data_IF_567767688297
#
_entry.id   IF_567767688297
#
_cell.length_a   1.000
_cell.length_b   1.000
_cell.length_c   1.000
_cell.angle_alpha   90.00
_cell.angle_beta   90.00
_cell.angle_gamma   90.00
#
_symmetry.space_group_name_H-M   'P 1'
#
loop_
_entity.id
_entity.type
_entity.pdbx_description
1 polymer ?
#
# COMPACT_ATOMS: atom_id res chain seq x y z
N UNK A 1 19.17 8.79 20.38
CA UNK A 1 17.72 8.02 20.03
C UNK A 1 17.56 8.26 18.81
N UNK A 2 18.05 6.61 18.14
CA UNK A 2 17.32 6.98 16.53
C UNK A 2 15.79 6.53 16.81
N UNK A 3 14.34 7.28 16.31
CA UNK A 3 13.02 6.89 16.20
C UNK A 3 12.50 6.51 14.97
N UNK A 4 12.28 5.16 14.64
CA UNK A 4 12.36 5.04 13.15
C UNK A 4 10.71 4.37 12.63
N UNK A 5 10.13 4.88 11.88
CA UNK A 5 8.74 4.77 11.71
C UNK A 5 9.14 3.05 10.67
N UNK A 6 9.12 1.99 10.94
CA UNK A 6 9.61 0.48 10.81
C UNK A 6 8.28 -0.70 10.15
N UNK A 7 7.44 -0.30 11.54
CA UNK A 7 6.20 -1.30 10.79
C UNK A 7 4.70 -0.46 10.83
N UNK A 8 3.69 -0.47 10.34
CA UNK A 8 2.11 -0.33 10.12
C UNK A 8 1.36 -1.28 10.05
N UNK A 9 0.72 -1.31 11.12
CA UNK A 9 -0.47 -2.06 11.07
C UNK A 9 -1.65 -1.87 10.56
N UNK A 10 -1.68 -3.01 9.19
CA UNK A 10 -2.92 -2.92 8.43
C UNK A 10 -4.38 -4.08 8.65
N UNK A 11 -5.45 -3.07 9.40
CA UNK A 11 -6.47 -4.09 10.08
C UNK A 11 -6.93 -4.51 8.53
N UNK A 12 -7.16 -6.29 8.64
CA UNK A 12 -7.77 -6.90 7.32
C UNK A 12 -8.91 -7.99 8.00
N UNK A 13 -9.66 -8.72 7.02
CA UNK A 13 -10.77 -9.59 7.89
C UNK A 13 -10.12 -10.85 6.89
N UNK A 14 -9.93 -11.44 6.20
CA UNK A 14 -8.89 -12.22 5.43
C UNK A 14 -7.61 -12.25 5.53
N UNK A 15 -7.15 -12.57 6.27
CA UNK A 15 -5.34 -12.77 6.06
C UNK A 15 -4.66 -13.68 4.72
N UNK A 16 -5.73 -14.36 4.47
CA UNK A 16 -4.92 -15.14 2.75
C UNK A 16 -5.37 -14.62 1.75
N UNK A 17 -6.37 -13.54 1.90
CA UNK A 17 -6.62 -13.11 0.95
C UNK A 17 -6.18 -11.65 0.87
N UNK A 18 -5.70 -10.83 1.66
CA UNK A 18 -5.26 -10.03 2.04
C UNK A 18 -3.04 -10.53 1.39
N UNK A 19 -3.12 -11.31 2.19
CA UNK A 19 -1.53 -11.94 1.65
C UNK A 19 -1.09 -12.10 -0.15
N UNK A 20 -2.25 -12.81 -0.42
CA UNK A 20 -2.83 -12.80 -1.95
C UNK A 20 -2.34 -11.15 -2.54
N UNK A 21 -3.33 -10.63 -1.88
CA UNK A 21 -3.46 -8.81 -2.75
C UNK A 21 -2.10 -8.29 -2.70
N UNK A 22 -1.22 -8.45 -1.37
CA UNK A 22 0.06 -7.07 -1.26
C UNK A 22 1.04 -8.10 -2.12
N UNK A 23 1.13 -9.95 -1.68
CA UNK A 23 2.01 -10.49 -2.22
C UNK A 23 2.12 -10.64 -3.42
N UNK A 24 0.87 -10.92 -4.51
CA UNK A 24 0.57 -11.62 -5.51
C UNK A 24 0.56 -10.09 -6.62
N UNK A 25 0.14 -9.26 -5.91
CA UNK A 25 -1.07 -8.19 -7.17
C UNK A 25 0.31 -6.74 -6.90
N UNK A 26 0.10 -6.30 -5.78
CA UNK A 26 0.59 -5.31 -5.78
C UNK A 26 2.14 -5.59 -5.46
N UNK A 27 2.76 -6.93 -5.20
CA UNK A 27 4.12 -7.16 -5.51
C UNK A 27 4.84 -6.75 -4.59
N UNK A 28 4.30 -6.95 -2.98
CA UNK A 28 5.62 -6.62 -1.88
C UNK A 28 6.03 -7.99 -1.29
N UNK A 29 7.35 -7.91 -0.92
CA UNK A 29 7.95 -9.27 -0.41
C UNK A 29 7.25 -9.43 0.74
N UNK A 30 6.74 -11.17 1.33
CA UNK A 30 6.10 -11.62 2.20
C UNK A 30 7.74 -12.20 2.98
N UNK A 31 8.05 -11.31 4.13
CA UNK A 31 8.93 -11.29 5.03
C UNK A 31 8.81 -12.72 5.90
N UNK A 32 7.52 -12.90 6.54
CA UNK A 32 7.14 -13.64 7.41
C UNK A 32 5.28 -13.96 7.62
N UNK A 33 5.47 -15.59 8.19
CA UNK A 33 4.06 -15.84 7.98
C UNK A 33 4.41 -16.81 8.91
N UNK A 34 3.53 -16.28 9.90
CA UNK A 34 3.70 -17.39 11.70
C UNK A 34 2.47 -17.14 11.89
N UNK A 35 2.17 -18.33 12.66
CA UNK A 35 0.98 -18.39 14.04
C UNK A 35 1.77 -17.82 15.06
N UNK A 36 0.54 -17.18 15.71
CA UNK A 36 1.21 -16.96 17.29
C UNK A 36 -0.12 -17.53 17.89
N UNK A 37 0.26 -18.98 18.84
CA UNK A 37 -0.95 -19.49 19.16
C UNK A 37 -1.73 -20.49 18.81
N UNK A 38 -2.71 -20.43 19.47
CA UNK A 38 -4.22 -20.93 18.30
C UNK A 38 -5.21 -19.51 17.80
N UNK A 39 -4.79 -18.71 17.93
CA UNK A 39 -5.65 -17.49 17.79
C UNK A 39 -5.45 -16.01 16.51
N UNK A 40 -4.06 -16.45 16.62
CA UNK A 40 -3.54 -14.95 16.10
C UNK A 40 -2.71 -15.53 14.76
N UNK A 41 -2.77 -15.02 13.97
CA UNK A 41 -1.65 -14.97 12.95
C UNK A 41 -1.08 -13.79 12.24
N UNK A 42 0.48 -13.71 12.18
CA UNK A 42 0.66 -12.25 11.43
C UNK A 42 1.25 -13.01 10.82
N UNK A 43 1.14 -12.11 9.26
CA UNK A 43 1.94 -11.90 8.03
C UNK A 43 2.50 -10.64 7.82
N UNK A 44 3.67 -10.33 7.82
CA UNK A 44 4.78 -8.98 7.41
C UNK A 44 4.92 -9.26 5.81
N UNK A 45 4.92 -7.99 5.33
CA UNK A 45 5.21 -7.79 3.96
C UNK A 45 6.08 -6.89 4.13
N UNK A 46 7.11 -6.38 3.09
CA UNK A 46 7.45 -5.17 2.72
C UNK A 46 7.72 -4.51 1.20
N UNK A 47 7.14 -3.52 1.01
CA UNK A 47 7.62 -2.93 -0.61
C UNK A 47 8.82 -2.95 -0.79
N UNK A 48 8.76 -3.63 -2.16
CA UNK A 48 10.36 -3.83 -2.76
C UNK A 48 11.21 -2.14 -2.60
N UNK A 49 12.60 -2.26 -1.86
CA UNK A 49 13.14 -1.10 -1.41
C UNK A 49 12.87 -0.26 -0.17
N UNK A 50 11.78 -0.38 0.37
CA UNK A 50 11.28 -0.05 1.45
C UNK A 50 12.04 -0.71 3.10
N UNK A 51 12.18 0.29 3.90
CA UNK A 51 12.88 0.12 4.82
C UNK A 51 11.54 -0.16 6.38
N UNK A 52 10.46 0.20 5.53
CA UNK A 52 8.82 0.15 6.80
C UNK A 52 8.35 -0.73 5.78
N UNK A 53 7.93 -1.90 7.06
CA UNK A 53 7.65 -3.16 6.48
C UNK A 53 5.83 -2.77 7.18
N UNK A 54 4.74 -3.85 6.53
CA UNK A 54 3.38 -4.07 7.10
C UNK A 54 3.03 -5.04 7.42
N UNK A 55 2.21 -4.99 8.64
CA UNK A 55 1.58 -6.50 9.42
C UNK A 55 0.32 -6.48 9.09
N UNK A 56 -0.12 -7.51 8.54
CA UNK A 56 -1.41 -8.33 8.22
C UNK A 56 -1.41 -9.33 9.33
N UNK A 57 -2.80 -8.89 10.71
CA UNK A 57 -2.39 -9.69 12.00
C UNK A 57 -4.42 -10.17 12.36
N UNK A 58 -4.38 -10.93 12.36
CA UNK A 58 -5.80 -11.28 13.75
C UNK A 58 -5.40 -11.46 14.90
N UNK A 59 -6.07 -10.75 15.76
CA UNK A 59 -6.48 -10.55 17.01
C UNK A 59 -5.48 -9.72 17.48
N UNK A 60 -4.39 -9.21 17.06
CA UNK A 60 -3.27 -8.26 17.64
C UNK A 60 -3.94 -6.94 18.39
N UNK A 61 -4.65 -6.48 17.45
CA UNK A 61 -4.83 -4.79 17.37
C UNK A 61 -6.64 -5.00 17.34
N UNK A 62 -7.19 -3.92 17.91
CA UNK A 62 -9.13 -3.27 17.47
C UNK A 62 -9.27 -2.39 16.69
N UNK A 63 -8.56 -2.05 15.49
CA UNK A 63 -8.28 -1.58 14.33
C UNK A 63 -9.87 -2.22 13.45
N UNK A 64 -10.76 -1.29 13.42
CA UNK A 64 -11.76 -2.05 12.47
C UNK A 64 -11.13 -2.53 10.71
N UNK A 65 -11.44 -3.13 10.16
CA UNK A 65 -11.28 -3.67 8.48
C UNK A 65 -11.67 -2.63 8.15
N UNK A 66 -10.72 -2.06 6.85
CA UNK A 66 -11.43 -1.00 5.96
C UNK A 66 -11.67 0.42 6.44
N UNK A 67 -10.71 0.87 7.75
CA UNK A 67 -10.86 2.02 7.76
C UNK A 67 -9.51 2.84 7.76
N UNK A 68 -8.59 1.89 7.23
CA UNK A 68 -6.78 2.67 6.74
C UNK A 68 -7.17 3.26 5.65
N UNK A 69 -6.91 4.71 5.71
CA UNK A 69 -6.70 5.64 4.74
C UNK A 69 -5.21 6.36 4.19
N UNK A 70 -4.63 6.43 3.28
CA UNK A 70 -3.79 7.25 2.95
C UNK A 70 -2.25 6.92 3.66
N UNK A 71 -2.53 4.99 3.30
CA UNK A 71 -1.23 4.49 3.54
C UNK A 71 -0.61 5.25 1.80
N UNK A 72 0.82 5.34 1.94
CA UNK A 72 0.94 6.36 0.49
C UNK A 72 2.74 5.63 0.48
N UNK A 73 2.60 5.07 -1.20
CA UNK A 73 4.10 4.68 -2.31
C UNK A 73 4.28 5.80 -2.56
N UNK A 74 5.44 5.98 -2.42
CA UNK A 74 6.49 6.62 -3.50
C UNK A 74 7.30 5.69 -4.67
N UNK A 75 7.24 6.17 -5.54
CA UNK A 75 7.59 5.46 -7.14
C UNK A 75 8.38 6.73 -7.68
N UNK A 76 9.23 6.09 -8.36
CA UNK A 76 10.31 6.80 -9.27
C UNK A 76 9.48 7.26 -10.89
N UNK A 77 8.65 6.27 -10.88
CA UNK A 77 7.53 5.98 -12.47
C UNK A 77 6.13 5.74 -12.32
N UNK A 78 5.39 6.66 -11.81
CA UNK A 78 3.53 6.06 -11.70
C UNK A 78 3.09 5.23 -12.76
N UNK A 79 3.12 5.54 -13.60
CA UNK A 79 2.57 5.43 -15.26
C UNK A 79 2.65 3.69 -15.08
N UNK A 80 4.42 3.59 -15.43
CA UNK A 80 4.89 1.93 -15.10
C UNK A 80 4.05 1.37 -13.55
N UNK A 81 4.28 2.03 -12.76
CA UNK A 81 3.45 0.90 -10.99
C UNK A 81 2.41 0.80 -11.41
N UNK A 82 1.30 1.98 -11.97
CA UNK A 82 0.01 1.79 -11.82
C UNK A 82 -0.31 0.66 -13.30
N UNK A 83 0.73 0.55 -14.31
CA UNK A 83 0.14 -0.53 -15.45
C UNK A 83 0.47 -1.70 -14.73
N UNK A 84 1.46 -1.87 -14.12
CA UNK A 84 1.63 -2.98 -13.41
C UNK A 84 0.60 -3.38 -12.55
N UNK A 85 -0.09 -3.13 -11.63
CA UNK A 85 -1.32 -3.11 -10.65
C UNK A 85 -2.30 -3.77 -11.51
N UNK A 86 -2.62 -2.89 -12.80
CA UNK A 86 -3.83 -3.01 -13.64
C UNK A 86 -3.67 -4.38 -14.31
N UNK A 87 -2.46 -4.91 -14.23
CA UNK A 87 -2.33 -5.76 -15.34
C UNK A 87 -2.16 -7.43 -14.51
N UNK A 88 -2.08 -6.53 -12.77
CA UNK A 88 -2.20 -7.81 -12.00
C UNK A 88 -3.82 -7.44 -11.21
N UNK A 89 -4.48 -7.58 -11.96
CA UNK A 89 -6.04 -7.42 -11.22
C UNK A 89 -6.54 -6.28 -10.54
N UNK A 90 -5.58 -5.28 -10.49
CA UNK A 90 -6.31 -4.58 -8.93
C UNK A 90 -6.75 -3.20 -10.14
N UNK A 91 -7.57 -2.61 -9.29
CA UNK A 91 -8.32 -1.33 -9.91
C UNK A 91 -7.49 -0.40 -9.34
N UNK A 92 -6.74 0.67 -9.68
CA UNK A 92 -6.39 1.64 -10.06
C UNK A 92 -6.59 2.92 -10.60
N UNK A 93 -6.93 4.27 -10.05
CA UNK A 93 -7.67 5.07 -10.20
C UNK A 93 -6.63 6.03 -11.32
N UNK A 94 -7.69 6.86 -12.51
CA UNK A 94 -6.38 7.47 -13.34
C UNK A 94 -5.20 7.92 -12.76
N UNK A 95 -4.35 8.60 -13.53
CA UNK A 95 -3.12 9.58 -13.13
C UNK A 95 -3.90 11.10 -12.81
N UNK A 96 -3.78 11.69 -11.78
CA UNK A 96 -4.02 12.80 -11.41
C UNK A 96 -3.27 13.97 -10.76
N UNK A 97 -3.69 15.38 -10.57
CA UNK A 97 -2.84 16.11 -9.59
C UNK A 97 -3.88 17.07 -9.20
N UNK A 98 -2.97 17.26 -8.17
CA UNK A 98 -4.46 18.54 -7.04
C UNK A 98 -3.91 20.11 -7.89
N UNK A 99 -5.09 20.85 -8.28
CA UNK A 99 -4.78 22.07 -8.89
C UNK A 99 -5.59 23.01 -8.03
N UNK A 100 -5.47 23.83 -7.19
CA UNK A 100 -6.23 24.29 -6.38
C UNK A 100 -7.90 23.98 -5.37
N UNK A 101 -7.12 22.75 -5.07
CA UNK A 101 -7.99 21.91 -4.16
C UNK A 101 -9.33 21.39 -5.26
N UNK A 102 -8.76 21.06 -6.16
CA UNK A 102 -9.38 19.79 -7.34
C UNK A 102 -8.75 19.06 -7.89
N UNK A 103 -9.22 17.78 -7.88
CA UNK A 103 -8.42 16.39 -8.64
C UNK A 103 -8.69 16.70 -9.99
N UNK A 104 -7.47 17.11 -11.24
CA UNK A 104 -7.47 17.12 -12.23
C UNK A 104 -6.66 15.18 -13.13
N UNK A 105 -7.57 15.02 -14.02
CA UNK A 105 -7.30 14.06 -14.78
C UNK A 105 -5.85 14.11 -15.21
N UNK A 106 -4.77 14.06 -14.95
CA UNK A 106 -3.65 14.50 -15.91
C UNK A 106 -2.30 14.79 -14.78
N UNK A 107 -1.10 14.19 -15.32
CA UNK A 107 0.22 14.15 -14.49
C UNK A 107 0.15 15.95 -14.24
N UNK A 108 0.95 16.15 -13.16
CA UNK A 108 1.25 17.23 -12.60
C UNK A 108 2.75 17.49 -12.25
N UNK A 109 2.72 18.02 -11.55
CA UNK A 109 4.57 18.63 -11.45
C UNK A 109 5.36 17.66 -10.28
N UNK A 110 6.34 18.07 -9.86
CA UNK A 110 7.12 17.51 -9.01
C UNK A 110 6.18 17.61 -7.58
N UNK A 111 6.27 16.00 -7.00
CA UNK A 111 5.27 15.60 -6.16
C UNK A 111 3.83 15.69 -6.03
N UNK A 112 3.28 16.34 -7.03
CA UNK A 112 2.12 16.24 -7.52
C UNK A 112 1.25 15.44 -8.76
N UNK A 113 1.57 14.27 -8.64
CA UNK A 113 1.31 13.43 -9.29
C UNK A 113 0.92 11.87 -9.05
N UNK A 114 -0.57 11.55 -8.83
CA UNK A 114 -1.04 10.20 -7.90
C UNK A 114 -1.89 9.72 -8.56
N UNK A 115 -2.10 8.28 -8.12
CA UNK A 115 -3.28 7.73 -8.65
C UNK A 115 -3.61 6.76 -6.71
N UNK A 116 -4.70 5.97 -7.31
CA UNK A 116 -5.14 5.47 -5.87
C UNK A 116 -5.31 4.52 -6.29
N UNK A 117 -5.91 3.43 -5.15
CA UNK A 117 -6.35 1.84 -5.22
C UNK A 117 -6.84 1.38 -3.73
N UNK A 118 -7.21 0.24 -3.51
CA UNK A 118 -7.90 0.07 -2.16
C UNK A 118 -7.59 -1.64 -2.27
N UNK A 119 -7.44 -1.91 -0.87
CA UNK A 119 -6.86 -3.34 -0.85
C UNK A 119 -8.62 -4.21 -1.07
N UNK A 120 -8.56 -5.55 -0.72
CA UNK A 120 -9.79 -6.04 -0.65
C UNK A 120 -10.99 -5.98 0.01
N UNK A 121 -10.37 -5.44 1.48
CA UNK A 121 -10.64 -5.02 2.67
C UNK A 121 -11.40 -3.57 2.79
N UNK A 122 -10.91 -2.75 1.79
CA UNK A 122 -11.01 -1.08 1.94
C UNK A 122 -10.50 -0.27 2.56
N UNK A 123 -8.78 -0.87 2.84
CA UNK A 123 -8.01 0.22 2.99
C UNK A 123 -7.60 0.77 2.16
N UNK A 124 -7.58 2.06 1.90
CA UNK A 124 -7.29 2.91 1.02
C UNK A 124 -5.66 3.44 0.40
N UNK A 125 -4.99 3.20 -0.77
CA UNK A 125 -4.18 3.30 -0.74
C UNK A 125 -3.93 4.51 -1.66
N UNK A 126 -2.55 5.08 -1.94
CA UNK A 126 -2.16 6.53 -2.58
C UNK A 126 -0.62 5.93 -3.31
N UNK A 127 -0.43 6.34 -4.59
CA UNK A 127 0.71 6.16 -5.00
C UNK A 127 0.95 7.44 -5.41
N UNK A 128 2.10 7.48 -5.45
CA UNK A 128 3.16 9.24 -5.87
C UNK A 128 4.04 9.31 -6.24
N UNK A 129 4.23 9.62 -7.42
CA UNK A 129 5.67 9.87 -7.90
C UNK A 129 6.33 11.04 -7.12
N UNK A 130 7.91 10.49 -6.97
CA UNK A 130 9.09 11.13 -7.14
C UNK A 130 9.43 11.81 -8.52
N UNK A 131 10.26 12.89 -8.16
CA UNK A 131 10.79 13.66 -9.24
C UNK A 131 12.06 13.01 -9.56
N UNK A 132 12.04 12.94 -10.58
CA UNK A 132 13.42 12.37 -11.11
C UNK A 132 14.73 12.55 -10.39
N UNK A 133 15.64 11.72 -10.54
CA UNK A 133 17.09 12.28 -10.06
C UNK A 133 17.80 11.67 -10.85
N UNK A 134 18.57 13.11 -11.04
CA UNK A 134 19.85 12.79 -11.42
C UNK A 134 21.11 11.95 -10.96
#
# INVERSE_FOLDING_TARGET
MDWRLEVVQVPITDVDRAKRFYGEQVGFNVDLDTQIGDKMRLVQLTPPGSACSMHLSTGIHNIPPGVLEGLQLVVPDIEVARAQLVERGVEASSIQHMDDGVWVERRGGDWNTFAFFSDPGGNGWVLQERPARD
#
